data_IF_264471615954
#
_entry.id   IF_264471615954
#
_cell.length_a   1.000
_cell.length_b   1.000
_cell.length_c   1.000
_cell.angle_alpha   90.00
_cell.angle_beta   90.00
_cell.angle_gamma   90.00
#
_symmetry.space_group_name_H-M   'P 1'
#
loop_
_entity.id
_entity.type
_entity.pdbx_description
1 polymer ?
#
# COMPACT_ATOMS: atom_id res chain seq x y z
N UNK A 1 -20.84 16.62 -15.89
CA UNK A 1 -20.15 15.70 -15.01
C UNK A 1 -21.11 16.64 -13.49
N UNK A 2 -21.17 16.03 -12.63
CA UNK A 2 -21.52 16.84 -11.50
C UNK A 2 -20.00 17.88 -11.32
N UNK A 3 -20.69 18.95 -10.61
CA UNK A 3 -19.58 20.03 -9.91
C UNK A 3 -18.38 19.37 -8.73
N UNK A 4 -19.48 18.17 -8.00
CA UNK A 4 -18.95 17.45 -7.56
C UNK A 4 -17.72 16.86 -7.82
N UNK A 5 -18.30 15.98 -8.92
CA UNK A 5 -17.24 14.94 -9.36
C UNK A 5 -16.18 15.36 -10.11
N UNK A 6 -16.29 15.95 -10.48
CA UNK A 6 -15.09 16.84 -11.07
C UNK A 6 -13.83 17.43 -10.00
N UNK A 7 -14.72 17.91 -9.42
CA UNK A 7 -13.86 18.57 -7.57
C UNK A 7 -12.95 17.02 -7.05
N UNK A 8 -13.86 16.20 -7.17
CA UNK A 8 -13.15 14.64 -6.44
C UNK A 8 -11.95 14.32 -7.50
N UNK A 9 -12.33 14.18 -8.40
CA UNK A 9 -11.53 14.07 -10.01
C UNK A 9 -10.27 14.64 -9.49
N UNK A 10 -9.81 16.14 -9.48
CA UNK A 10 -8.70 17.13 -9.13
C UNK A 10 -8.28 16.07 -8.01
N UNK A 11 -8.98 15.67 -6.89
CA UNK A 11 -8.35 15.85 -5.35
C UNK A 11 -7.89 14.26 -5.86
N UNK A 12 -8.34 13.37 -6.17
CA UNK A 12 -7.66 12.01 -6.51
C UNK A 12 -6.62 11.97 -7.23
N UNK A 13 -6.15 13.27 -8.24
CA UNK A 13 -5.21 13.13 -9.15
C UNK A 13 -3.90 13.79 -8.09
N UNK A 14 -4.54 14.76 -7.69
CA UNK A 14 -3.23 15.48 -6.88
C UNK A 14 -2.56 14.79 -5.31
N UNK A 15 -3.77 13.65 -5.25
CA UNK A 15 -3.32 12.46 -4.17
C UNK A 15 -2.37 11.48 -4.47
N UNK A 16 -3.07 11.00 -6.05
CA UNK A 16 -2.07 9.56 -6.86
C UNK A 16 -1.02 10.57 -7.02
N UNK A 17 -0.25 11.47 -6.78
CA UNK A 17 1.34 11.91 -6.77
C UNK A 17 1.98 11.88 -6.02
N UNK A 18 0.97 11.70 -4.59
CA UNK A 18 1.67 12.08 -3.37
C UNK A 18 2.56 10.10 -2.69
N UNK A 19 3.69 10.50 -2.52
CA UNK A 19 4.74 9.74 -2.32
C UNK A 19 4.29 9.03 -0.84
N UNK A 20 4.53 7.69 -0.65
CA UNK A 20 3.84 7.26 1.01
C UNK A 20 5.29 7.86 1.86
N UNK A 21 6.34 7.87 1.80
CA UNK A 21 7.29 8.55 2.75
C UNK A 21 6.78 10.10 2.89
N UNK A 22 6.71 10.83 2.15
CA UNK A 22 5.86 12.49 2.33
C UNK A 22 4.79 12.12 3.26
N UNK A 23 3.81 10.99 3.76
CA UNK A 23 2.52 10.96 4.00
C UNK A 23 2.74 10.23 5.54
N UNK A 24 3.67 9.76 5.82
CA UNK A 24 4.40 8.88 6.79
C UNK A 24 4.21 9.98 7.98
N UNK A 25 4.86 11.09 7.32
CA UNK A 25 5.12 12.28 8.63
C UNK A 25 3.56 12.77 8.73
N UNK A 26 3.01 13.28 8.05
CA UNK A 26 1.41 13.97 7.96
C UNK A 26 0.44 12.84 8.37
N UNK A 27 0.63 11.46 8.77
CA UNK A 27 -0.05 10.33 9.31
C UNK A 27 -0.16 11.00 10.90
N UNK A 28 1.15 10.39 11.34
CA UNK A 28 1.01 10.55 12.88
C UNK A 28 0.32 11.84 13.28
N UNK A 29 0.70 12.83 13.04
CA UNK A 29 -0.10 13.90 13.16
C UNK A 29 -1.78 14.53 12.88
N UNK A 30 -2.16 13.80 11.94
CA UNK A 30 -3.40 13.63 11.74
C UNK A 30 -4.19 12.30 12.51
N UNK A 31 -3.15 11.65 12.71
CA UNK A 31 -4.06 10.47 13.53
C UNK A 31 -4.49 10.93 14.81
N UNK A 32 -3.72 11.98 15.61
CA UNK A 32 -3.46 12.24 17.17
C UNK A 32 -4.95 12.94 16.56
N UNK A 33 -4.97 14.17 15.86
CA UNK A 33 -6.06 14.76 15.88
C UNK A 33 -7.46 14.42 15.29
N UNK A 34 -7.32 13.41 14.83
CA UNK A 34 -8.71 12.18 14.28
C UNK A 34 -9.14 12.03 15.59
N UNK A 35 -8.27 11.13 16.42
CA UNK A 35 -8.53 10.38 17.63
C UNK A 35 -9.18 11.35 18.75
N UNK A 36 -8.96 12.25 18.85
CA UNK A 36 -9.36 13.46 19.73
C UNK A 36 -10.31 14.30 19.35
N UNK A 37 -11.39 13.49 19.68
CA UNK A 37 -12.78 13.89 18.94
C UNK A 37 -12.89 15.19 19.31
N UNK A 38 -13.35 16.04 18.21
CA UNK A 38 -14.19 17.25 19.10
C UNK A 38 -15.35 17.57 17.87
N UNK A 39 -16.38 17.96 17.96
CA UNK A 39 -17.77 18.66 17.39
C UNK A 39 -17.48 19.90 16.81
N UNK A 40 -16.42 20.00 16.27
CA UNK A 40 -15.85 21.00 15.25
C UNK A 40 -15.57 21.08 13.74
N UNK A 41 -15.24 22.06 12.98
CA UNK A 41 -15.38 21.67 11.46
C UNK A 41 -13.40 21.47 11.20
N UNK A 42 -12.64 21.93 12.31
CA UNK A 42 -11.76 21.58 12.27
C UNK A 42 -11.16 20.15 12.39
N UNK A 43 -11.83 19.53 13.18
CA UNK A 43 -11.82 17.98 13.73
C UNK A 43 -11.98 17.31 12.25
N UNK A 44 -13.71 17.83 11.56
CA UNK A 44 -14.27 17.01 10.48
C UNK A 44 -12.54 17.00 9.44
N UNK A 45 -12.26 18.46 8.66
CA UNK A 45 -11.38 18.44 8.41
C UNK A 45 -10.01 17.77 8.52
N UNK A 46 -9.71 17.41 9.68
CA UNK A 46 -8.54 16.44 10.44
C UNK A 46 -8.99 14.93 10.10
N UNK A 47 -9.69 14.71 10.19
CA UNK A 47 -10.29 13.35 10.13
C UNK A 47 -10.98 13.35 8.79
N UNK A 48 -11.09 14.18 7.85
CA UNK A 48 -10.89 13.77 6.08
C UNK A 48 -9.64 13.75 5.67
N UNK A 49 -8.46 14.54 6.26
CA UNK A 49 -7.00 14.47 5.34
C UNK A 49 -6.77 12.99 6.03
N UNK A 50 -6.98 12.95 7.41
CA UNK A 50 -6.24 11.41 7.97
C UNK A 50 -7.02 10.27 7.18
N UNK A 51 -8.34 10.48 6.40
CA UNK A 51 -9.01 9.11 5.75
C UNK A 51 -8.75 9.18 4.86
N UNK A 52 -8.09 10.36 3.83
CA UNK A 52 -7.00 10.38 2.60
C UNK A 52 -5.93 9.55 2.39
N UNK A 53 -4.77 10.01 3.64
CA UNK A 53 -4.05 9.26 3.69
C UNK A 53 -3.99 7.70 4.18
N UNK A 54 -5.03 7.07 4.76
CA UNK A 54 -4.72 5.95 5.04
C UNK A 54 -5.77 5.24 3.69
N UNK A 55 -6.60 5.76 2.96
CA UNK A 55 -6.95 5.61 1.32
C UNK A 55 -5.68 5.40 0.52
N UNK A 56 -4.67 6.01 0.79
CA UNK A 56 -3.61 5.42 -0.44
C UNK A 56 -2.68 4.43 0.24
N UNK A 57 -2.37 4.75 2.15
CA UNK A 57 -1.54 3.40 2.29
C UNK A 57 -2.64 2.01 2.04
N UNK A 58 -3.84 1.79 2.11
CA UNK A 58 -4.37 0.62 1.87
C UNK A 58 -4.34 0.79 -0.09
N UNK A 59 -4.45 1.84 -0.47
CA UNK A 59 -4.19 1.31 -1.97
C UNK A 59 -2.96 1.04 -2.53
N UNK A 60 -2.07 0.89 -1.87
CA UNK A 60 -0.57 0.77 -2.36
C UNK A 60 -0.58 -0.38 -1.54
N UNK A 61 -0.99 -1.09 -0.54
CA UNK A 61 -0.67 -2.13 0.25
C UNK A 61 -1.12 -3.02 -0.66
N UNK A 62 -2.62 -2.93 -1.16
CA UNK A 62 -3.40 -3.92 -2.01
C UNK A 62 -2.62 -4.09 -3.44
N UNK A 63 -2.23 -3.07 -3.84
CA UNK A 63 -1.64 -2.67 -5.18
C UNK A 63 -0.35 -3.65 -5.26
N UNK A 64 0.53 -3.29 -3.92
CA UNK A 64 1.78 -4.08 -3.79
C UNK A 64 1.62 -5.65 -3.65
N UNK A 65 0.34 -6.07 -2.95
CA UNK A 65 0.36 -7.82 -2.76
C UNK A 65 -0.13 -8.25 -4.01
N UNK A 66 -1.06 -7.24 -4.99
CA UNK A 66 -1.62 -7.91 -6.30
C UNK A 66 0.12 -8.18 -7.25
N UNK A 67 0.66 -7.31 -7.34
CA UNK A 67 2.39 -7.21 -7.98
C UNK A 67 2.63 -8.42 -7.82
N UNK A 68 2.89 -8.85 -6.03
CA UNK A 68 3.76 -9.69 -5.63
C UNK A 68 3.11 -11.14 -6.34
N UNK A 69 1.78 -10.78 -6.17
CA UNK A 69 1.01 -12.74 -7.28
C UNK A 69 1.39 -12.55 -8.23
N UNK A 70 1.22 -11.79 -8.94
CA UNK A 70 1.59 -11.66 -10.40
C UNK A 70 3.49 -11.99 -10.93
N UNK A 71 3.84 -11.82 -10.03
CA UNK A 71 5.12 -11.88 -10.28
C UNK A 71 5.89 -13.02 -9.37
N UNK A 72 4.83 -13.27 -8.52
CA UNK A 72 5.29 -14.89 -8.06
C UNK A 72 4.40 -16.31 -9.03
N UNK A 73 3.57 -15.86 -9.91
CA UNK A 73 2.91 -16.58 -10.76
C UNK A 73 3.69 -16.83 -12.09
N UNK A 74 4.61 -15.48 -11.88
CA UNK A 74 5.28 -15.42 -12.97
C UNK A 74 7.13 -16.28 -13.18
N UNK A 75 7.29 -16.87 -11.74
CA UNK A 75 8.73 -17.79 -11.47
C UNK A 75 8.11 -19.22 -12.37
N UNK A 76 8.65 -19.50 -13.51
CA UNK A 76 8.54 -20.75 -13.62
C UNK A 76 9.49 -21.55 -12.37
N UNK A 77 8.65 -22.62 -12.03
CA UNK A 77 8.91 -23.61 -11.03
C UNK A 77 10.86 -23.84 -11.01
N UNK A 78 10.96 -23.07 -9.48
CA UNK A 78 12.47 -23.74 -9.79
C UNK A 78 12.23 -25.19 -9.34
N UNK A 79 12.53 -25.77 -10.74
CA UNK A 79 13.15 -27.10 -11.04
C UNK A 79 13.88 -27.32 -9.93
N UNK A 80 14.04 -27.68 -8.76
CA UNK A 80 15.55 -28.19 -7.82
C UNK A 80 16.25 -29.06 -8.58
N UNK A 81 17.27 -28.71 -9.38
CA UNK A 81 18.14 -29.36 -10.29
C UNK A 81 18.49 -30.49 -9.50
N UNK A 82 17.96 -31.66 -9.98
CA UNK A 82 18.15 -33.05 -9.40
C UNK A 82 19.96 -33.25 -9.51
N UNK A 83 19.48 -33.18 -7.60
CA UNK A 83 21.26 -33.66 -7.34
C UNK A 83 21.43 -34.75 -7.71
N UNK A 84 21.97 -35.11 -8.06
CA UNK A 84 22.81 -36.39 -9.41
C UNK A 84 23.64 -36.75 -7.94
N UNK A 85 23.06 -37.11 -6.62
CA UNK A 85 24.19 -38.14 -6.20
C UNK A 85 24.58 -38.92 -6.04
N UNK A 86 26.20 -38.35 -6.41
CA UNK A 86 26.95 -39.92 -7.02
C UNK A 86 26.41 -40.93 -6.00
N UNK A 87 26.55 -42.10 -6.70
CA UNK A 87 26.47 -43.42 -5.88
C UNK A 87 28.40 -43.84 -5.62
N UNK A 88 28.45 -43.10 -4.16
CA UNK A 88 29.96 -43.45 -3.53
C UNK A 88 29.97 -45.12 -2.48
N UNK A 89 30.09 -45.70 -3.49
CA UNK A 89 30.25 -47.18 -3.17
C UNK A 89 31.16 -47.35 -2.08
N UNK A 90 30.89 -47.72 -1.06
CA UNK A 90 32.04 -48.16 0.58
C UNK A 90 32.53 -49.51 -0.15
N UNK A 91 34.03 -49.26 -0.56
CA UNK A 91 35.45 -49.99 -0.39
C UNK A 91 35.34 -50.41 0.50
N UNK A 92 35.35 -51.95 1.01
CA UNK A 92 35.59 -52.96 2.04
C UNK A 92 36.73 -53.69 1.96
#
# INVERSE_FOLDING_TARGET
MNKLEESLGKIAETISGMDEASLSSLWEKYKIKAHDFSPSPEWEKSFIIFSIINLIRVKNTVFNEQVLKINSAKKPGFSRPELKIPNLKLVK
#
